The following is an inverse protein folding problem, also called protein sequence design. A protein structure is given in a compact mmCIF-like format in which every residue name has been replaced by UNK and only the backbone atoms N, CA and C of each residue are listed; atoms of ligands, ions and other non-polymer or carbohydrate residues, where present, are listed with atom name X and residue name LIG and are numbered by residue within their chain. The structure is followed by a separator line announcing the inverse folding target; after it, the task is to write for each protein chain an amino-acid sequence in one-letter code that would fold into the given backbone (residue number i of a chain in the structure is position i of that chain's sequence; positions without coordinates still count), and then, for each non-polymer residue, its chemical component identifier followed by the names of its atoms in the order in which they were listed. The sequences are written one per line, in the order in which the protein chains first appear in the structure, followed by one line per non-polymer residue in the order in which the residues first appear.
data_IF_153370989801
#
_entry.id   IF_153370989801
#
_cell.length_a   1.000
_cell.length_b   1.000
_cell.length_c   1.000
_cell.angle_alpha   90.00
_cell.angle_beta   90.00
_cell.angle_gamma   90.00
#
_symmetry.space_group_name_H-M   'P 1'
#
loop_
_entity.id
_entity.type
_entity.pdbx_description
1 polymer ?
#
# COMPACT_ATOMS: atom_id res chain seq x y z
N UNK A 1 -10.34 -1.87 26.63
CA UNK A 1 -9.38 -2.34 25.78
C UNK A 1 -9.47 -4.02 25.06
N UNK A 2 -10.03 -4.41 24.36
CA UNK A 2 -9.49 -5.72 23.87
C UNK A 2 -8.04 -5.41 24.13
N UNK A 3 -7.36 -6.08 25.00
CA UNK A 3 -6.06 -6.62 25.02
C UNK A 3 -6.12 -7.34 24.21
N UNK A 4 -5.01 -7.64 23.68
CA UNK A 4 -5.09 -9.00 22.53
C UNK A 4 -5.22 -10.20 23.93
N UNK A 5 -6.03 -10.75 23.78
CA UNK A 5 -6.25 -11.60 24.88
C UNK A 5 -6.30 -12.86 24.03
N UNK A 6 -4.75 -13.22 23.82
CA UNK A 6 -3.79 -14.40 23.36
C UNK A 6 -4.83 -15.56 23.80
N UNK A 7 -5.87 -16.04 23.68
CA UNK A 7 -6.79 -16.83 24.85
C UNK A 7 -5.26 -17.81 25.16
N UNK A 8 -5.59 -17.50 26.79
CA UNK A 8 -4.11 -18.70 27.25
C UNK A 8 -4.36 -20.05 26.96
N UNK A 9 -5.52 -20.05 26.16
CA UNK A 9 -5.99 -21.77 25.42
C UNK A 9 -5.13 -21.91 24.51
N UNK A 10 -4.56 -22.98 23.82
CA UNK A 10 -3.72 -23.10 22.50
C UNK A 10 -3.99 -22.69 21.62
N UNK A 11 -3.26 -21.85 20.99
CA UNK A 11 -4.05 -21.54 19.29
C UNK A 11 -3.75 -22.90 18.44
N UNK A 12 -5.44 -23.18 18.36
CA UNK A 12 -5.44 -24.02 17.22
C UNK A 12 -4.51 -24.14 16.04
N UNK A 13 -4.26 -24.61 15.56
CA UNK A 13 -3.81 -24.88 13.96
C UNK A 13 -4.86 -24.57 13.08
N UNK A 14 -5.51 -24.39 13.06
CA UNK A 14 -7.26 -24.27 12.64
C UNK A 14 -7.08 -22.20 12.51
N UNK A 15 -6.81 -21.78 14.00
CA UNK A 15 -6.42 -20.28 13.58
C UNK A 15 -5.53 -19.83 13.57
N UNK A 16 -3.90 -20.61 13.41
CA UNK A 16 -2.77 -20.38 12.93
C UNK A 16 -2.80 -20.22 11.67
N UNK A 17 -3.53 -21.31 10.95
CA UNK A 17 -3.49 -20.94 9.58
C UNK A 17 -4.63 -19.99 9.00
N UNK A 18 -5.63 -19.11 9.59
CA UNK A 18 -6.14 -18.29 9.26
C UNK A 18 -5.31 -16.85 9.51
N UNK A 19 -4.86 -17.05 10.11
CA UNK A 19 -3.77 -15.80 10.86
C UNK A 19 -2.54 -15.36 9.62
N UNK A 20 -1.98 -16.37 9.14
CA UNK A 20 -1.16 -16.83 8.08
C UNK A 20 -1.53 -16.19 7.07
N UNK A 21 -2.70 -17.13 6.78
CA UNK A 21 -3.34 -16.59 5.65
C UNK A 21 -3.89 -15.01 5.14
N UNK A 22 -4.17 -14.43 6.36
CA UNK A 22 -4.85 -13.52 6.41
C UNK A 22 -3.45 -12.40 6.34
N UNK A 23 -2.55 -12.12 6.87
CA UNK A 23 -0.67 -11.81 6.72
C UNK A 23 -0.66 -11.90 5.19
N UNK A 24 -0.76 -12.78 4.47
CA UNK A 24 -0.51 -13.45 2.84
C UNK A 24 -1.08 -12.73 2.63
N UNK A 25 -2.84 -12.36 2.84
CA UNK A 25 -3.47 -11.55 1.81
C UNK A 25 -2.92 -10.30 1.79
N UNK A 26 -2.72 -9.52 2.89
CA UNK A 26 -1.98 -8.24 3.08
C UNK A 26 -1.14 -8.11 2.58
N UNK A 27 0.16 -8.94 2.11
CA UNK A 27 1.39 -8.50 2.23
C UNK A 27 1.18 -8.68 0.33
N UNK A 28 0.26 -9.34 -0.12
CA UNK A 28 0.27 -9.68 -1.30
C UNK A 28 -0.43 -8.23 -2.25
N UNK A 29 -1.67 -7.85 -1.15
CA UNK A 29 -2.19 -6.43 -1.48
C UNK A 29 -1.13 -5.15 -1.84
N UNK A 30 -0.50 -5.56 -0.55
CA UNK A 30 0.82 -4.22 -0.82
C UNK A 30 1.86 -4.58 -2.05
N UNK A 31 2.02 -5.87 -1.79
CA UNK A 31 3.28 -5.80 -2.76
C UNK A 31 2.59 -5.48 -4.17
N UNK A 32 1.56 -5.69 -4.84
CA UNK A 32 1.07 -5.60 -5.88
C UNK A 32 1.16 -3.81 -6.07
N UNK A 33 0.75 -3.34 -4.81
CA UNK A 33 1.04 -1.21 -5.21
C UNK A 33 2.60 -1.01 -5.09
N UNK A 34 3.31 -1.43 -3.93
CA UNK A 34 4.44 -0.96 -3.32
C UNK A 34 5.39 -1.05 -4.38
N UNK A 35 5.41 -2.40 -5.11
CA UNK A 35 6.49 -3.01 -5.82
C UNK A 35 6.65 -2.06 -7.02
N UNK A 36 5.27 -2.37 -7.57
CA UNK A 36 5.59 -1.50 -9.40
C UNK A 36 5.90 -0.19 -9.25
N UNK A 37 4.93 0.68 -8.42
CA UNK A 37 5.03 1.81 -8.24
C UNK A 37 6.18 2.45 -7.63
N UNK A 38 7.18 1.68 -7.16
CA UNK A 38 8.28 2.27 -6.17
C UNK A 38 9.30 1.90 -7.60
N UNK A 39 9.23 1.07 -7.87
CA UNK A 39 10.20 0.92 -9.55
C UNK A 39 9.92 2.20 -10.51
N UNK A 40 9.14 1.97 -10.53
CA UNK A 40 8.45 3.70 -11.71
C UNK A 40 8.65 4.95 -11.00
N UNK A 41 9.39 4.98 -9.71
CA UNK A 41 9.50 6.30 -9.13
C UNK A 41 10.92 6.41 -8.33
N UNK A 42 11.53 5.61 -8.23
CA UNK A 42 12.98 5.37 -8.17
C UNK A 42 14.07 4.71 -8.66
N UNK A 43 13.92 3.51 -9.38
CA UNK A 43 14.42 2.80 -9.93
C UNK A 43 15.23 2.20 -8.87
N UNK A 44 15.34 2.28 -7.82
CA UNK A 44 16.53 1.60 -7.06
C UNK A 44 15.97 0.36 -5.89
N UNK A 45 16.66 -0.87 -5.62
CA UNK A 45 16.34 -1.61 -5.33
C UNK A 45 15.73 -1.48 -3.85
N UNK A 46 17.07 -0.53 -3.05
CA UNK A 46 16.97 -0.43 -2.05
C UNK A 46 15.50 0.15 -1.21
N UNK A 47 15.48 1.48 -2.04
CA UNK A 47 14.31 2.33 -1.66
C UNK A 47 12.96 1.48 -1.32
N UNK A 48 12.82 0.53 -2.74
CA UNK A 48 11.38 -0.31 -2.91
C UNK A 48 11.66 -1.60 -1.47
N UNK A 49 12.67 -2.04 -1.65
CA UNK A 49 12.86 -3.15 -0.58
C UNK A 49 12.43 -2.29 1.34
N UNK A 50 12.91 -1.16 1.23
CA UNK A 50 12.53 -0.14 2.56
C UNK A 50 11.05 0.06 2.67
N UNK A 51 10.15 0.44 1.44
CA UNK A 51 9.02 0.91 0.99
C UNK A 51 8.07 -0.27 1.92
N UNK A 52 8.44 -1.52 0.63
CA UNK A 52 7.69 -2.48 0.86
C UNK A 52 7.81 -3.34 2.45
N UNK A 53 8.62 -3.36 2.33
CA UNK A 53 9.20 -4.02 3.95
C UNK A 53 8.46 -3.18 5.10
N UNK A 54 8.40 -1.62 5.59
CA UNK A 54 7.44 -0.77 5.81
C UNK A 54 6.26 -1.29 5.90
N UNK A 55 5.41 -1.33 4.47
CA UNK A 55 4.54 -1.15 4.20
C UNK A 55 3.62 -2.74 4.99
N UNK A 56 4.59 -3.82 4.36
CA UNK A 56 4.29 -5.12 4.46
C UNK A 56 4.21 -5.05 6.14
N UNK A 57 5.33 -4.93 7.05
CA UNK A 57 5.03 -4.96 8.44
C UNK A 57 4.49 -4.02 9.38
N UNK A 58 4.22 -2.58 8.74
CA UNK A 58 2.55 -2.25 8.84
C UNK A 58 1.34 -2.53 8.93
N UNK A 59 1.32 -3.11 7.87
CA UNK A 59 0.14 -3.28 7.30
C UNK A 59 -0.49 -4.74 7.96
N UNK A 60 0.54 -5.61 7.85
CA UNK A 60 -0.20 -6.77 8.66
C UNK A 60 -0.26 -6.40 10.14
N UNK A 61 0.88 -5.96 10.76
CA UNK A 61 0.90 -5.54 12.63
C UNK A 61 -1.12 -5.18 12.61
N UNK A 62 -0.61 -4.18 11.62
CA UNK A 62 -2.59 -3.55 12.00
C UNK A 62 -3.76 -4.41 11.53
N UNK A 63 -3.46 -5.35 10.37
CA UNK A 63 -4.59 -6.42 9.93
C UNK A 63 -5.02 -7.23 10.91
N UNK A 64 -3.87 -8.00 11.54
CA UNK A 64 -3.88 -8.92 12.99
C UNK A 64 -4.56 -8.26 14.17
N UNK A 65 -4.29 -6.92 14.73
CA UNK A 65 -4.80 -6.56 15.67
C UNK A 65 -5.91 -5.68 15.29
N UNK A 66 -6.56 -5.45 14.57
CA UNK A 66 -8.22 -4.87 14.24
C UNK A 66 -8.84 -6.11 13.86
N UNK A 67 -8.99 -7.37 13.98
CA UNK A 67 -9.75 -8.46 13.94
C UNK A 67 -9.91 -8.31 12.18
N UNK A 68 -10.91 -9.74 11.98
CA UNK A 68 -11.07 -10.28 10.72
C UNK A 68 -11.60 -9.17 9.45
N UNK A 69 -12.77 -8.62 9.69
CA UNK A 69 -13.81 -8.10 9.34
C UNK A 69 -12.91 -6.39 8.79
N UNK A 70 -12.28 -5.85 9.14
CA UNK A 70 -11.58 -4.55 9.01
C UNK A 70 -10.00 -4.44 9.18
N UNK A 71 -9.44 -4.96 9.46
CA UNK A 71 -8.40 -5.54 10.03
C UNK A 71 -7.33 -5.62 8.18
N UNK A 72 -8.12 -6.79 7.17
CA UNK A 72 -7.63 -6.58 6.04
C UNK A 72 -7.61 -5.25 4.92
N UNK A 73 -8.64 -4.68 4.99
CA UNK A 73 -8.74 -3.60 4.02
C UNK A 73 -8.21 -2.34 4.75
N UNK A 74 -8.29 -2.03 6.15
CA UNK A 74 -7.41 -1.09 6.77
C UNK A 74 -5.73 -1.16 6.31
N UNK A 75 -5.24 -2.58 6.90
CA UNK A 75 -3.97 -3.00 7.09
C UNK A 75 -3.50 -3.04 5.32
N UNK A 76 -4.54 -3.08 4.17
CA UNK A 76 -4.00 -3.07 3.04
C UNK A 76 -3.42 -1.48 2.84
N UNK A 77 -4.56 -0.43 3.22
CA UNK A 77 -4.62 0.73 3.06
C UNK A 77 -3.51 1.15 3.52
N UNK A 78 -3.47 1.18 4.68
CA UNK A 78 -2.16 1.79 5.63
C UNK A 78 -0.89 1.27 5.43
N UNK A 79 -0.63 0.26 5.08
CA UNK A 79 0.42 -0.58 4.61
C UNK A 79 0.76 0.01 3.12
N UNK A 80 -0.26 0.30 2.23
CA UNK A 80 0.33 0.72 0.54
C UNK A 80 0.57 2.24 0.71
N UNK A 81 0.04 3.24 1.88
CA UNK A 81 -0.06 4.52 1.65
C UNK A 81 1.81 4.94 2.39
N UNK A 82 1.64 3.56 3.67
CA UNK A 82 2.85 4.24 4.53
C UNK A 82 4.25 3.46 3.18
N UNK A 83 4.30 2.60 3.22
CA UNK A 83 4.90 2.15 1.61
C UNK A 83 5.36 2.69 0.76
N UNK A 84 4.55 3.51 0.25
CA UNK A 84 4.50 4.52 -0.71
C UNK A 84 5.09 5.56 -0.48
N UNK A 85 4.84 6.37 0.48
CA UNK A 85 5.27 7.43 1.39
C UNK A 85 6.89 7.09 1.15
N UNK A 86 7.06 5.96 1.90
CA UNK A 86 8.64 5.62 2.13
C UNK A 86 9.51 5.28 1.28
N UNK A 87 8.78 4.94 0.20
CA UNK A 87 9.55 5.12 -0.94
C UNK A 87 9.69 6.40 -1.69
N UNK A 88 8.77 7.38 -1.80
CA UNK A 88 9.09 8.80 -2.23
C UNK A 88 9.72 9.34 -1.34
N UNK A 89 9.53 9.58 -0.33
CA UNK A 89 10.57 10.08 0.31
C UNK A 89 12.13 9.43 0.18
N UNK A 90 12.46 8.47 0.14
CA UNK A 90 13.58 7.72 0.39
C UNK A 90 14.26 7.85 -1.04
N UNK A 91 13.14 7.92 -2.11
CA UNK A 91 13.93 8.56 -3.56
C UNK A 91 14.10 9.71 -3.50
N UNK A 92 13.56 10.35 -2.97
CA UNK A 92 13.52 12.10 -3.10
C UNK A 92 15.08 12.78 -2.21
N UNK A 93 15.31 11.86 -1.34
CA UNK A 93 16.47 12.04 -1.07
C UNK A 93 18.19 11.08 -1.03
N UNK A 94 19.23 12.53 -1.44
CA UNK A 94 20.33 11.06 -1.29
C UNK A 94 20.33 10.87 -0.03
N UNK A 95 20.81 9.25 0.02
CA UNK A 95 20.93 8.65 1.13
C UNK A 95 22.02 8.90 1.85
N UNK A 96 22.61 9.83 1.76
CA UNK A 96 23.98 10.83 2.46
C UNK A 96 23.25 11.84 3.82
N UNK A 97 21.87 11.58 4.14
CA UNK A 97 21.53 12.22 5.51
C UNK A 97 21.04 11.19 6.65
N UNK A 98 21.22 9.76 5.75
CA UNK A 98 20.93 8.98 6.61
C UNK A 98 19.45 8.59 7.70
N UNK A 99 19.77 7.09 7.89
CA UNK A 99 17.84 7.04 9.02
C UNK A 99 17.36 8.06 9.09
N UNK A 100 17.85 8.71 10.20
CA UNK A 100 17.50 10.00 10.79
C UNK A 100 16.24 11.05 10.28
N UNK A 101 16.69 10.93 9.45
CA UNK A 101 15.54 11.85 8.07
C UNK A 101 14.06 11.37 7.73
N UNK A 102 14.25 10.41 7.07
CA UNK A 102 13.05 9.99 6.30
C UNK A 102 11.85 8.94 7.43
N UNK A 103 12.92 8.38 8.62
CA UNK A 103 11.68 7.56 9.25
C UNK A 103 10.81 8.48 10.11
N UNK A 104 11.15 9.59 11.18
CA UNK A 104 10.35 9.83 11.45
C UNK A 104 9.25 10.76 11.27
N UNK A 105 9.06 11.44 9.44
CA UNK A 105 8.02 11.71 8.76
C UNK A 105 6.53 10.38 8.30
N UNK A 106 7.14 9.37 8.26
CA UNK A 106 6.79 7.65 8.06
C UNK A 106 6.28 7.55 9.30
N UNK A 107 6.57 7.11 10.42
CA UNK A 107 6.63 7.38 11.86
C UNK A 107 5.18 8.24 12.52
N UNK A 108 5.57 9.29 12.10
CA UNK A 108 4.50 10.73 12.19
C UNK A 108 2.90 10.50 11.66
N UNK A 109 2.94 10.38 10.21
CA UNK A 109 1.72 9.82 9.47
C UNK A 109 1.90 8.57 9.79
N UNK A 110 2.05 7.41 10.12
CA UNK A 110 1.69 5.77 10.56
C UNK A 110 0.85 6.57 11.55
N UNK A 111 1.31 6.78 13.21
CA UNK A 111 0.52 7.08 14.19
C UNK A 111 -0.42 8.15 13.95
N UNK A 112 -0.25 8.92 12.76
CA UNK A 112 -1.67 10.05 12.49
C UNK A 112 -2.67 8.95 12.36
N UNK A 113 -2.57 8.46 10.86
CA UNK A 113 -3.17 7.40 10.65
C UNK A 113 -4.36 6.50 11.41
N UNK A 114 -3.85 6.25 12.24
CA UNK A 114 -4.27 5.04 13.06
C UNK A 114 -5.09 5.82 13.92
N UNK A 115 -4.32 7.18 14.89
CA UNK A 115 -5.63 7.73 15.67
C UNK A 115 -6.58 8.23 14.58
N UNK A 116 -6.52 9.28 13.47
CA UNK A 116 -7.45 9.33 12.76
C UNK A 116 -8.32 8.09 12.48
N UNK A 117 -8.18 7.00 12.01
CA UNK A 117 -9.41 6.12 11.59
C UNK A 117 -10.23 5.41 12.96
N UNK A 118 -9.90 6.21 14.42
CA UNK A 118 -10.69 5.86 15.35
C UNK A 118 -10.36 4.65 15.85
N UNK A 119 -9.41 3.98 15.38
CA UNK A 119 -9.17 2.35 16.03
C UNK A 119 -8.42 2.33 17.34
N UNK A 120 -8.12 3.63 17.59
CA UNK A 120 -7.74 3.39 18.93
C UNK A 120 -7.88 4.64 19.33
N UNK A 121 -8.61 4.45 20.58
CA UNK A 121 -8.84 6.33 21.45
C UNK A 121 -7.68 6.36 22.17
N UNK A 122 -6.48 7.14 21.61
CA UNK A 122 -5.77 7.94 22.49
C UNK A 122 -6.21 9.09 23.42
N UNK A 123 -6.79 8.33 24.47
CA UNK A 123 -7.29 9.20 25.82
C UNK A 123 -6.10 9.56 26.51
N UNK A 124 -5.27 8.75 26.51
CA UNK A 124 -3.77 9.10 27.93
C UNK A 124 -2.52 8.66 26.87
N UNK A 125 -1.59 9.64 27.31
CA UNK A 125 -0.12 9.03 27.20
C UNK A 125 0.36 8.01 27.05
N UNK A 126 -0.34 7.15 27.60
CA UNK A 126 0.75 5.80 27.98
C UNK A 126 0.06 4.85 26.72
N UNK A 127 -1.36 5.46 26.30
CA UNK A 127 -2.24 4.54 24.90
C UNK A 127 -1.30 5.36 23.85
N UNK A 128 -0.93 6.70 23.85
CA UNK A 128 -0.08 7.15 22.93
C UNK A 128 1.11 6.27 22.90
N UNK A 129 1.87 6.41 24.35
CA UNK A 129 3.35 5.88 24.24
C UNK A 129 3.34 4.10 23.87
N UNK A 130 2.14 3.29 23.86
CA UNK A 130 1.94 2.15 23.13
C UNK A 130 1.68 1.97 21.70
N UNK A 131 1.25 2.73 21.27
CA UNK A 131 1.03 3.04 19.74
C UNK A 131 1.98 3.48 19.30
N UNK A 132 2.45 4.48 19.56
CA UNK A 132 3.89 4.74 19.30
C UNK A 132 5.17 4.15 19.40
N UNK A 133 4.86 2.81 19.76
CA UNK A 133 6.30 1.73 20.31
C UNK A 133 5.78 0.88 19.29
N UNK A 134 4.48 0.48 19.07
CA UNK A 134 4.19 -1.01 18.18
C UNK A 134 4.20 -0.19 16.79
N UNK A 135 4.07 0.81 16.57
CA UNK A 135 4.27 1.85 15.17
C UNK A 135 5.97 1.53 14.64
N UNK A 136 7.07 1.89 15.90
CA UNK A 136 8.08 1.59 15.36
C UNK A 136 9.07 0.70 15.82
N UNK A 137 8.28 -0.68 16.43
CA UNK A 137 8.81 -2.15 16.16
C UNK A 137 8.34 -2.05 14.59
N UNK A 138 7.23 -2.22 14.46
CA UNK A 138 6.81 -2.50 12.99
C UNK A 138 7.61 -1.79 11.85
N UNK A 139 7.84 -0.54 11.80
CA UNK A 139 8.58 -0.12 11.09
C UNK A 139 9.61 -0.41 10.85
N UNK A 140 10.47 -0.81 12.37
CA UNK A 140 11.95 -1.65 12.51
C UNK A 140 12.22 -2.80 11.86
N UNK A 141 11.39 -3.81 11.74
CA UNK A 141 10.77 -4.69 11.34
C UNK A 141 10.88 -4.85 10.01
N UNK A 142 10.60 -3.22 9.32
CA UNK A 142 10.04 -2.85 7.82
C UNK A 142 11.48 -2.72 7.04
N UNK A 143 12.21 -1.81 7.66
CA UNK A 143 13.30 -1.29 7.48
C UNK A 143 14.51 -1.82 6.95
N UNK A 144 14.44 -3.58 8.39
CA UNK A 144 15.91 -4.01 8.83
C UNK A 144 16.34 -4.65 7.34
N UNK A 145 15.62 -5.55 6.27
CA UNK A 145 16.25 -5.71 5.17
C UNK A 145 17.28 -4.65 4.33
N UNK A 146 16.91 -3.63 4.49
CA UNK A 146 17.42 -2.33 3.89
C UNK A 146 18.75 -1.45 4.61
N UNK A 147 18.76 -1.62 5.98
CA UNK A 147 19.03 -0.56 6.63
C UNK A 147 20.46 -1.60 8.25
N UNK A 148 19.78 -2.51 8.18
CA UNK A 148 20.44 -3.41 8.85
C UNK A 148 19.83 -3.16 10.29
N UNK A 149 20.77 -3.38 11.21
CA UNK A 149 21.13 -3.10 12.55
C UNK A 149 20.58 -1.28 12.89
N UNK A 150 20.90 -0.68 11.87
CA UNK A 150 20.32 1.02 11.99
C UNK A 150 18.83 1.17 11.96
N UNK A 151 18.58 0.13 11.25
CA UNK A 151 16.78 -0.02 11.27
C UNK A 151 16.09 -0.76 12.10
N UNK A 152 16.72 -1.26 12.89
CA UNK A 152 15.90 -1.18 14.17
C UNK A 152 16.08 -0.35 15.16
N UNK A 153 17.10 0.21 15.55
CA UNK A 153 17.57 1.40 16.52
C UNK A 153 16.92 2.88 16.52
N UNK A 154 16.70 3.23 15.31
CA UNK A 154 16.54 4.41 14.75
C UNK A 154 15.01 4.77 15.23
N UNK A 155 13.91 3.89 14.71
CA UNK A 155 12.47 3.78 14.68
C UNK A 155 12.62 3.71 16.09
N UNK A 156 12.96 2.74 17.38
CA UNK A 156 12.76 2.68 18.55
C UNK A 156 13.22 4.06 19.51
N UNK A 157 14.32 4.60 19.07
CA UNK A 157 14.72 6.13 19.73
C UNK A 157 14.04 6.97 19.38
N UNK A 158 13.17 7.23 17.99
CA UNK A 158 12.11 7.92 18.51
C UNK A 158 11.08 8.06 18.92
N UNK A 159 10.23 6.48 19.32
CA UNK A 159 9.18 6.46 20.43
C UNK A 159 9.10 7.20 21.10
N UNK A 160 9.67 8.04 22.22
CA UNK A 160 9.78 9.10 23.45
C UNK A 160 8.67 10.24 22.31
N UNK A 161 9.68 10.94 21.08
CA UNK A 161 9.22 12.31 20.76
C UNK A 161 7.24 11.68 20.12
N UNK A 162 7.46 10.44 18.92
CA UNK A 162 6.40 10.13 18.48
C UNK A 162 4.60 10.42 19.27
N UNK A 163 5.32 9.69 20.70
CA UNK A 163 4.19 9.53 22.14
C UNK A 163 4.14 11.07 22.45
N UNK A 164 5.02 11.41 22.88
CA UNK A 164 5.17 13.14 23.08
C UNK A 164 3.87 14.12 21.96
N UNK A 165 4.57 14.15 20.89
CA UNK A 165 3.67 14.44 19.83
C UNK A 165 1.80 14.05 19.57
N UNK A 166 2.09 12.69 19.81
CA UNK A 166 0.65 12.19 19.64
C UNK A 166 -0.42 12.59 21.07
N UNK A 167 0.45 11.82 22.05
CA UNK A 167 -0.13 12.60 23.49
C UNK A 167 -0.49 13.74 23.50
N UNK A 168 0.03 14.81 22.61
CA UNK A 168 0.09 16.28 23.07
C UNK A 168 -1.32 16.91 21.88
N UNK A 169 -1.34 16.00 21.13
CA UNK A 169 -2.12 16.33 19.66
C UNK A 169 -3.26 15.41 19.56
N UNK A 170 -3.42 14.21 20.21
CA UNK A 170 -4.78 13.43 20.19
C UNK A 170 -5.94 14.16 21.94
N UNK A 171 -5.37 14.85 22.40
CA UNK A 171 -6.34 15.66 23.58
C UNK A 171 -7.83 16.89 23.37
N UNK A 172 -8.57 14.99 23.57
CA UNK A 172 -9.82 15.79 23.54
C UNK A 172 -10.29 17.20 24.60
N UNK A 173 -10.46 18.12 24.56
CA UNK A 173 -10.64 19.10 25.30
C UNK A 173 -11.25 18.60 27.20
N UNK A 174 -11.94 17.60 27.00
CA UNK A 174 -12.54 17.30 28.53
C UNK A 174 -11.59 16.31 29.66
N UNK A 175 -10.24 16.02 28.54
CA UNK A 175 -9.28 15.07 29.42
C UNK A 175 -8.17 16.00 30.01
N UNK A 176 -7.89 17.28 29.95
CA UNK A 176 -6.61 18.07 30.47
C UNK A 176 -6.19 17.22 32.05
N UNK A 177 -7.23 17.42 33.06
CA UNK A 177 -7.05 17.06 34.40
C UNK A 177 -5.91 15.86 34.49
N UNK A 178 -5.91 14.84 33.58
CA UNK A 178 -4.88 13.87 34.00
C UNK A 178 -3.73 13.59 33.02
N UNK A 179 -3.27 15.07 32.40
CA UNK A 179 -2.62 14.49 31.18
C UNK A 179 -1.23 15.14 31.28
N UNK A 180 -0.57 15.09 32.52
CA UNK A 180 1.05 15.93 32.39
C UNK A 180 1.85 14.75 31.89
N UNK A 181 2.46 15.16 30.81
CA UNK A 181 3.43 14.24 29.80
C UNK A 181 4.32 13.53 30.89
N UNK A 182 4.42 11.96 30.65
CA UNK A 182 5.10 11.54 31.57
C UNK A 182 6.79 12.28 31.36
N UNK A 183 7.36 12.38 32.73
CA UNK A 183 8.56 13.22 32.45
C UNK A 183 9.57 12.38 31.95
N UNK A 184 9.24 10.61 32.21
CA UNK A 184 10.29 9.78 31.25
C UNK A 184 10.35 10.31 29.70
N UNK A 185 9.04 10.00 28.98
CA UNK A 185 9.26 10.54 27.42
C UNK A 185 9.38 11.94 27.37
N UNK A 186 9.79 12.71 28.13
CA UNK A 186 10.18 14.29 28.08
C UNK A 186 11.63 13.82 28.31
N UNK A 187 12.32 13.47 29.35
CA UNK A 187 13.47 13.45 29.26
C UNK A 187 14.12 12.48 27.99
N UNK A 188 13.53 11.33 27.66
CA UNK A 188 13.79 10.23 26.87
C UNK A 188 13.85 11.04 25.18
N UNK A 189 13.02 12.58 25.20
CA UNK A 189 13.43 13.23 24.01
C UNK A 189 14.09 14.17 23.52
N UNK A 190 14.23 14.63 25.12
CA UNK A 190 15.58 15.55 25.26
C UNK A 190 17.27 14.86 25.14
N UNK A 191 17.33 13.51 25.78
CA UNK A 191 18.54 12.52 25.36
C UNK A 191 18.36 12.21 23.43
N UNK A 192 17.27 11.89 23.36
CA UNK A 192 17.80 11.83 21.60
C UNK A 192 18.52 12.83 21.05
N UNK A 193 17.85 14.18 21.23
CA UNK A 193 18.22 15.81 20.45
C UNK A 193 19.42 15.77 20.57
N UNK A 194 20.23 16.04 22.07
CA UNK A 194 21.35 15.65 22.75
C UNK A 194 22.12 15.02 22.14
N UNK A 195 22.01 13.16 21.81
CA UNK A 195 22.87 12.54 20.94
C UNK A 195 22.83 13.04 19.65
N UNK A 196 21.42 13.02 19.28
CA UNK A 196 21.52 13.40 17.46
C UNK A 196 22.62 15.18 17.20
N UNK A 197 22.79 16.08 18.01
CA UNK A 197 23.20 17.09 17.99
C UNK A 197 24.88 16.98 18.51
N UNK A 198 25.41 16.03 18.89
CA UNK A 198 26.56 15.77 19.63
C UNK A 198 26.97 14.74 18.51
N UNK A 199 26.27 13.92 17.60
CA UNK A 199 26.70 12.90 16.85
C UNK A 199 26.77 13.73 15.52
N UNK A 200 26.02 15.12 14.96
CA UNK A 200 26.18 15.73 13.85
C UNK A 200 27.64 16.78 14.02
N UNK A 201 27.96 17.09 15.78
CA UNK A 201 29.07 18.11 15.50
C UNK A 201 30.00 17.03 15.34
N UNK A 202 30.37 15.80 16.06
CA UNK A 202 31.66 14.83 15.84
C UNK A 202 32.20 14.75 14.50
N UNK A 203 31.00 14.48 13.41
CA UNK A 203 31.64 13.98 12.37
C UNK A 203 31.48 14.91 11.19
N UNK A 204 31.28 16.36 11.35
CA UNK A 204 31.37 17.40 10.81
C UNK A 204 32.27 18.05 10.91
N UNK A 205 33.70 18.28 10.83
CA UNK A 205 34.81 18.94 10.74
C UNK A 205 34.67 20.39 10.20
N UNK A 206 33.83 20.32 9.16
CA UNK A 206 33.80 21.72 8.48
C UNK A 206 31.83 22.15 8.55
N UNK A 207 31.32 21.62 9.81
CA UNK A 207 30.45 21.52 9.54
C UNK A 207 29.40 23.07 9.88
N UNK A 208 27.55 23.00 9.30
CA UNK A 208 27.12 24.30 9.96
C UNK A 208 27.28 24.73 11.47
N UNK A 209 27.37 26.08 11.31
CA UNK A 209 27.50 26.33 12.95
C UNK A 209 26.30 25.66 13.79
N UNK A 210 26.52 25.68 14.95
CA UNK A 210 25.90 24.75 15.77
C UNK A 210 24.46 25.06 16.17
N UNK A 211 23.84 26.21 15.72
CA UNK A 211 23.00 26.96 15.75
C UNK A 211 21.65 26.42 14.13
N UNK A 212 22.92 26.18 13.07
CA UNK A 212 22.14 25.13 11.93
C UNK A 212 21.82 23.64 12.23
N UNK A 213 22.52 23.06 13.28
CA UNK A 213 22.78 21.54 13.36
C UNK A 213 21.48 21.53 14.23
N UNK A 214 21.13 22.36 15.27
CA UNK A 214 19.98 22.82 16.34
C UNK A 214 18.87 22.99 15.49
N UNK A 215 19.00 23.52 14.30
CA UNK A 215 17.59 24.56 14.31
C UNK A 215 17.41 23.04 13.23
N UNK A 216 18.12 22.49 12.63
CA UNK A 216 17.91 21.24 11.31
C UNK A 216 17.51 19.85 12.32
N UNK A 217 18.09 19.76 13.92
CA UNK A 217 17.61 18.43 14.28
C UNK A 217 16.30 18.78 14.74
N UNK A 218 15.55 19.93 15.40
CA UNK A 218 14.59 20.90 15.50
C UNK A 218 13.17 20.42 14.45
N UNK A 219 14.01 20.80 13.61
CA UNK A 219 12.70 20.56 12.13
C UNK A 219 12.63 19.72 11.97
N UNK A 220 13.73 18.41 11.83
CA UNK A 220 13.60 17.29 11.11
C UNK A 220 12.82 16.22 12.44
N UNK A 221 13.08 16.29 13.58
CA UNK A 221 12.24 15.70 14.47
C UNK A 221 11.20 16.36 15.50
N UNK A 222 10.97 17.26 15.47
CA UNK A 222 9.74 17.81 16.13
C UNK A 222 8.82 18.40 14.98
N UNK A 223 9.14 18.96 13.99
CA UNK A 223 8.38 19.93 13.12
C UNK A 223 7.60 18.83 11.77
N UNK A 224 8.54 18.26 11.48
CA UNK A 224 8.37 17.66 10.23
C UNK A 224 7.56 16.23 10.70
N UNK A 225 7.69 15.53 11.61
CA UNK A 225 6.97 14.69 12.15
C UNK A 225 5.91 14.71 12.71
N UNK A 226 5.73 16.20 13.31
CA UNK A 226 4.51 16.94 13.67
C UNK A 226 3.20 17.22 12.69
N UNK A 227 3.89 17.96 11.17
CA UNK A 227 3.10 18.00 9.96
C UNK A 227 2.36 17.14 9.60
N UNK A 228 3.02 15.40 9.59
CA UNK A 228 3.11 14.28 8.95
C UNK A 228 1.88 13.28 9.99
N UNK A 229 1.49 13.70 10.82
CA UNK A 229 0.72 13.25 12.50
C UNK A 229 0.18 13.88 11.86
N UNK A 230 -0.43 15.53 11.55
CA UNK A 230 -1.69 15.89 11.69
C UNK A 230 -2.20 15.57 9.95
N UNK A 231 -1.65 15.84 9.44
CA UNK A 231 -1.81 15.20 8.18
C UNK A 231 -2.37 13.77 7.62
N UNK A 232 -1.41 12.90 9.12
CA UNK A 232 -2.17 11.74 8.86
C UNK A 232 -3.77 11.28 9.45
N UNK A 233 -3.59 12.07 10.04
CA UNK A 233 -4.92 12.49 10.91
C UNK A 233 -5.86 12.60 10.44
N UNK A 234 -5.61 13.81 10.04
CA UNK A 234 -6.82 14.28 8.88
C UNK A 234 -7.02 13.52 7.40
N UNK A 235 -6.41 12.87 6.90
CA UNK A 235 -6.26 12.47 5.76
C UNK A 235 -7.30 10.92 6.42
N UNK A 236 -7.08 10.21 7.46
CA UNK A 236 -7.68 9.29 7.66
C UNK A 236 -8.99 10.10 8.23
N UNK A 237 -9.15 10.48 8.72
CA UNK A 237 -10.61 11.43 9.21
C UNK A 237 -11.53 11.61 8.02
N UNK A 238 -10.87 12.05 6.76
CA UNK A 238 -11.48 12.36 5.64
C UNK A 238 -11.84 11.14 4.89
N UNK A 239 -11.04 10.08 4.76
CA UNK A 239 -11.04 8.68 4.21
C UNK A 239 -12.27 7.76 5.51
N UNK A 240 -12.61 8.03 6.13
CA UNK A 240 -13.26 7.23 6.90
C UNK A 240 -14.71 7.05 6.36
N UNK A 241 -15.33 8.14 6.00
CA UNK A 241 -16.53 8.14 6.11
C UNK A 241 -16.43 7.42 4.03
N UNK A 242 -15.50 7.75 3.32
CA UNK A 242 -15.61 6.99 1.96
C UNK A 242 -15.05 5.43 1.95
N UNK A 243 -13.96 5.15 2.64
CA UNK A 243 -14.17 3.70 2.99
C UNK A 243 -15.36 3.44 3.35
N UNK A 244 -15.96 3.73 4.03
CA UNK A 244 -17.34 3.16 4.48
C UNK A 244 -18.12 2.70 2.96
N UNK A 245 -18.43 3.40 2.11
CA UNK A 245 -18.86 3.77 0.81
C UNK A 245 -18.38 2.02 0.58
N UNK A 246 -16.46 2.53 0.05
CA UNK A 246 -15.94 1.43 -0.48
C UNK A 246 -15.86 -0.32 0.09
N UNK A 247 -16.16 -0.53 1.35
CA UNK A 247 -16.60 -1.17 1.98
C UNK A 247 -17.92 -2.07 1.35
N UNK A 248 -18.92 -1.20 1.65
CA UNK A 248 -20.13 -1.29 0.47
C UNK A 248 -19.92 -1.58 -0.68
N UNK A 249 -19.05 -0.74 -1.52
CA UNK A 249 -18.71 -1.10 -2.88
C UNK A 249 -18.16 -2.10 -3.18
N UNK A 250 -17.61 -2.87 -2.51
CA UNK A 250 -16.24 -4.53 -2.44
C UNK A 250 -17.34 -5.20 -2.34
N UNK A 251 -18.35 -5.24 -1.69
CA UNK A 251 -19.55 -6.59 -1.22
C UNK A 251 -20.49 -6.24 -2.89
N UNK A 252 -20.57 -5.36 -3.79
CA UNK A 252 -20.87 -5.13 -5.37
C UNK A 252 -19.51 -5.79 -5.94
N UNK A 253 -18.37 -5.42 -5.60
CA UNK A 253 -17.19 -5.93 -6.76
C UNK A 253 -17.26 -7.25 -6.38
N UNK A 254 -17.24 -7.69 -5.19
CA UNK A 254 -17.12 -9.37 -5.14
C UNK A 254 -18.41 -10.36 -5.61
N UNK A 255 -19.39 -9.64 -6.11
CA UNK A 255 -20.32 -10.22 -6.86
C UNK A 255 -19.66 -10.03 -8.27
N UNK A 256 -19.00 -8.89 -8.79
CA UNK A 256 -18.47 -8.67 -10.02
C UNK A 256 -17.61 -9.31 -10.57
N UNK A 257 -16.40 -9.71 -8.98
CA UNK A 257 -14.95 -9.83 -10.30
C UNK A 257 -15.37 -11.58 -10.77
N UNK A 258 -16.18 -12.54 -10.10
CA UNK A 258 -16.56 -14.12 -10.50
C UNK A 258 -16.14 -13.51 -12.43
N UNK A 259 -17.64 -12.40 -12.92
CA UNK A 259 -17.62 -12.89 -14.46
C UNK A 259 -16.46 -11.75 -15.10
N UNK A 260 -15.76 -10.92 -14.07
CA UNK A 260 -14.70 -10.24 -14.65
C UNK A 260 -13.65 -11.17 -14.66
N UNK A 261 -13.34 -11.82 -14.13
CA UNK A 261 -12.42 -12.41 -13.97
C UNK A 261 -12.18 -13.89 -15.30
N UNK A 262 -13.37 -14.15 -14.99
CA UNK A 262 -14.19 -14.94 -16.40
C UNK A 262 -13.68 -14.21 -18.02
N UNK A 263 -13.76 -13.25 -17.65
CA UNK A 263 -13.64 -11.89 -19.30
C UNK A 263 -12.66 -11.77 -19.25
N UNK A 264 -11.58 -11.85 -18.28
CA UNK A 264 -10.19 -11.25 -18.52
C UNK A 264 -10.04 -12.80 -19.16
N UNK A 265 -10.26 -13.71 -18.06
CA UNK A 265 -8.99 -15.06 -18.79
C UNK A 265 -9.54 -15.63 -20.31
N UNK A 266 -10.83 -14.92 -20.66
CA UNK A 266 -11.27 -15.59 -21.57
C UNK A 266 -10.59 -14.77 -23.13
N UNK A 267 -10.36 -13.23 -22.74
CA UNK A 267 -9.79 -12.61 -23.85
C UNK A 267 -8.00 -13.01 -23.33
N UNK A 268 -7.41 -13.07 -22.57
CA UNK A 268 -6.22 -13.74 -22.37
C UNK A 268 -5.88 -14.94 -23.30
N UNK A 269 -7.08 -15.87 -22.63
CA UNK A 269 -6.77 -17.19 -23.77
C UNK A 269 -6.96 -16.57 -25.70
N UNK A 270 -7.85 -15.95 -25.90
CA UNK A 270 -7.89 -15.46 -27.50
C UNK A 270 -6.74 -14.85 -27.37
N UNK A 271 -5.86 -14.10 -26.61
CA UNK A 271 -4.83 -12.75 -26.91
C UNK A 271 -3.81 -14.10 -27.49
N UNK A 272 -3.14 -14.73 -26.59
CA UNK A 272 -2.21 -15.84 -26.67
C UNK A 272 -2.42 -16.72 -27.57
N UNK A 273 -3.78 -17.51 -27.59
CA UNK A 273 -4.16 -18.20 -29.28
C UNK A 273 -3.99 -17.46 -30.50
N UNK A 274 -3.91 -16.33 -30.51
CA UNK A 274 -4.01 -15.59 -31.48
C UNK A 274 -2.69 -15.69 -31.86
N UNK A 275 -1.86 -14.58 -31.06
CA UNK A 275 -0.35 -14.32 -31.07
C UNK A 275 0.56 -15.62 -31.50
N UNK A 276 -0.32 -16.61 -31.01
CA UNK A 276 0.76 -18.08 -31.55
C UNK A 276 0.58 -18.47 -32.98
N UNK A 277 -0.94 -18.28 -33.81
CA UNK A 277 -1.38 -17.99 -34.73
C UNK A 277 -0.55 -17.30 -36.01
N UNK A 278 -0.51 -15.77 -35.41
CA UNK A 278 0.24 -14.37 -36.32
C UNK A 278 2.03 -15.32 -36.35
N UNK A 279 2.42 -15.21 -35.32
CA UNK A 279 3.81 -16.33 -35.44
C UNK A 279 4.01 -17.14 -36.54
N UNK A 280 2.98 -18.10 -36.30
CA UNK A 280 3.11 -19.28 -36.85
C UNK A 280 2.99 -18.65 -38.30
N UNK A 281 2.18 -18.12 -38.75
CA UNK A 281 1.87 -17.25 -40.27
C UNK A 281 2.91 -16.69 -40.52
N UNK A 282 3.72 -15.54 -39.91
CA UNK A 282 4.91 -14.98 -40.34
C UNK A 282 6.04 -16.03 -40.30
N UNK A 283 6.24 -17.34 -39.84
CA UNK A 283 7.53 -18.27 -39.67
C UNK A 283 7.06 -19.09 -41.27
N UNK A 284 5.48 -19.25 -41.51
CA UNK A 284 5.26 -20.17 -42.93
C UNK A 284 5.24 -19.28 -44.28
N UNK A 285 5.00 -18.21 -44.29
CA UNK A 285 4.94 -17.12 -44.98
C UNK A 285 5.80 -16.05 -44.81
N UNK A 286 7.49 -15.86 -44.58
CA UNK A 286 7.75 -15.05 -44.27
C UNK A 286 7.06 -13.27 -44.82
N UNK A 287 7.25 -12.29 -44.66
CA UNK A 287 6.43 -11.40 -45.14
C UNK A 287 5.27 -10.74 -45.27
N UNK A 288 4.52 -11.88 -43.90
CA UNK A 288 2.99 -11.49 -44.13
C UNK A 288 2.98 -10.14 -43.20
N UNK A 289 3.72 -9.91 -42.19
CA UNK A 289 3.39 -8.49 -41.24
C UNK A 289 4.91 -7.93 -41.42
N UNK A 290 4.73 -6.61 -41.82
CA UNK A 290 5.65 -5.65 -41.37
C UNK A 290 5.93 -5.84 -40.26
N UNK A 291 7.97 -5.91 -39.69
CA UNK A 291 8.35 -5.67 -38.85
C UNK A 291 7.84 -7.19 -37.49
N UNK A 292 7.84 -8.28 -38.64
CA UNK A 292 7.38 -9.79 -37.95
C UNK A 292 8.73 -10.18 -37.83
N UNK A 293 9.66 -10.10 -38.72
CA UNK A 293 11.21 -10.59 -39.12
C UNK A 293 11.67 -10.96 -37.53
N UNK A 294 12.03 -9.88 -36.60
CA UNK A 294 11.86 -9.53 -35.81
C UNK A 294 11.41 -9.64 -34.32
N UNK A 295 10.30 -9.62 -34.23
CA UNK A 295 9.36 -9.69 -33.59
C UNK A 295 9.51 -11.33 -32.62
N UNK A 296 9.59 -10.60 -30.91
CA UNK A 296 9.70 -11.12 -29.97
C UNK A 296 8.08 -11.97 -29.64
N UNK A 297 8.00 -13.25 -28.82
CA UNK A 297 6.83 -13.78 -28.30
C UNK A 297 5.87 -12.57 -27.64
N UNK A 298 6.51 -11.83 -26.64
CA UNK A 298 6.06 -10.23 -26.36
C UNK A 298 5.14 -9.76 -27.25
N UNK A 299 6.17 -9.66 -28.39
CA UNK A 299 5.75 -8.03 -29.80
C UNK A 299 4.31 -9.03 -30.20
N UNK A 300 4.35 -10.14 -30.30
CA UNK A 300 3.04 -10.66 -30.84
C UNK A 300 2.30 -10.80 -29.74
N UNK A 301 2.30 -11.00 -28.54
CA UNK A 301 1.00 -10.88 -27.55
C UNK A 301 0.77 -9.58 -27.49
N UNK A 302 1.59 -8.25 -27.64
CA UNK A 302 1.16 -6.80 -27.78
C UNK A 302 0.19 -7.02 -28.91
N UNK A 303 0.70 -7.30 -29.59
CA UNK A 303 0.18 -6.78 -31.02
C UNK A 303 -1.35 -7.72 -30.94
N UNK A 304 -1.68 -9.03 -30.78
CA UNK A 304 -3.00 -9.53 -30.36
C UNK A 304 -3.93 -8.96 -29.32
N UNK A 305 -2.91 -8.18 -28.29
CA UNK A 305 -3.90 -7.52 -27.30
C UNK A 305 -4.40 -6.35 -28.02
N UNK A 306 -3.71 -5.21 -28.96
CA UNK A 306 -3.94 -4.38 -29.36
C UNK A 306 -5.26 -4.41 -30.06
N UNK A 307 -4.93 -5.54 -30.87
CA UNK A 307 -6.08 -5.76 -31.83
C UNK A 307 -7.25 -6.40 -31.20
N UNK A 308 -7.19 -7.22 -30.43
CA UNK A 308 -8.53 -7.75 -29.65
C UNK A 308 -9.31 -6.54 -29.13
N UNK A 309 -8.51 -5.03 -28.57
CA UNK A 309 -9.15 -4.05 -28.56
C UNK A 309 -9.54 -3.17 -29.59
N UNK A 310 -9.27 -3.65 -30.70
CA UNK A 310 -9.87 -3.11 -31.73
C UNK A 310 -8.88 -1.47 -32.32
N UNK A 311 -7.64 -1.35 -31.34
CA UNK A 311 -6.23 -0.52 -31.57
C UNK A 311 -5.64 -1.37 -32.34
N UNK A 312 -5.06 -0.17 -33.04
CA UNK A 312 -3.76 0.08 -34.15
C UNK A 312 -2.01 -0.50 -32.89
N UNK A 313 -1.18 -1.11 -33.93
CA UNK A 313 -0.24 -1.58 -33.02
C UNK A 313 0.79 -0.78 -34.06
N UNK A 314 1.15 0.06 -33.67
CA UNK A 314 2.49 0.32 -34.58
C UNK A 314 3.75 -0.40 -34.91
N UNK A 315 4.09 -1.41 -33.89
CA UNK A 315 5.31 -2.04 -34.24
C UNK A 315 4.75 -3.66 -35.34
N UNK A 316 4.14 -4.02 -35.12
CA UNK A 316 3.62 -5.13 -36.26
C UNK A 316 2.43 -4.52 -37.43
N UNK A 317 2.24 -4.53 -38.56
CA UNK A 317 1.44 -4.24 -39.63
C UNK A 317 0.75 -5.72 -40.61
N UNK A 318 -0.17 -6.00 -40.81
CA UNK A 318 -0.69 -7.07 -41.27
C UNK A 318 -0.52 -6.33 -43.21
N UNK A 319 0.01 -7.45 -43.63
CA UNK A 319 0.09 -6.65 -45.54
C UNK A 319 -0.23 -7.93 -46.15
N UNK A 320 -0.09 -9.24 -45.69
CA UNK A 320 -0.84 -10.07 -46.61
C UNK A 320 -2.01 -10.41 -46.48
N UNK A 321 -2.79 -11.14 -47.53
CA UNK A 321 -4.26 -11.41 -47.44
C UNK A 321 -4.61 -12.28 -46.44
N UNK A 322 -3.62 -13.29 -45.96
CA UNK A 322 -3.78 -14.09 -45.07
C UNK A 322 -3.79 -13.73 -43.54
N UNK A 323 -2.61 -12.65 -43.31
CA UNK A 323 -2.76 -11.58 -42.28
C UNK A 323 -3.87 -10.97 -41.94
N UNK A 324 -4.38 -11.05 -43.37
CA UNK A 324 -5.65 -9.93 -42.99
C UNK A 324 -7.24 -10.87 -42.43
N UNK A 325 -7.53 -11.95 -43.15
CA UNK A 325 -8.53 -12.50 -42.69
C UNK A 325 -7.93 -13.28 -41.42
N UNK A 326 -6.73 -13.85 -40.77
CA UNK A 326 -6.49 -13.96 -39.22
C UNK A 326 -6.53 -12.71 -38.00
N UNK A 327 -6.59 -11.38 -38.75
CA UNK A 327 -7.25 -10.34 -38.22
C UNK A 327 -8.59 -10.44 -38.26
N UNK A 328 -9.10 -10.25 -39.14
CA UNK A 328 -11.00 -10.60 -39.05
C UNK A 328 -11.22 -11.89 -38.07
N UNK A 329 -10.67 -13.07 -38.36
CA UNK A 329 -10.95 -14.27 -37.27
C UNK A 329 -10.46 -13.85 -35.95
N UNK A 330 -9.73 -12.84 -35.44
CA UNK A 330 -9.61 -12.56 -34.11
C UNK A 330 -10.62 -11.64 -33.60
N UNK A 331 -11.21 -10.99 -34.80
CA UNK A 331 -11.84 -10.05 -34.27
C UNK A 331 -13.27 -10.34 -34.06
N UNK A 332 -14.15 -11.03 -34.63
CA UNK A 332 -15.29 -11.54 -34.41
C UNK A 332 -15.53 -12.26 -33.13
N UNK A 333 -14.28 -13.28 -32.40
CA UNK A 333 -14.66 -13.79 -31.18
C UNK A 333 -14.51 -12.75 -30.27
N UNK A 334 -13.30 -12.06 -31.00
CA UNK A 334 -13.01 -10.93 -29.79
C UNK A 334 -14.42 -9.99 -29.44
N UNK A 335 -15.06 -9.37 -30.09
CA UNK A 335 -16.34 -8.63 -30.17
C UNK A 335 -17.75 -9.75 -29.36
N UNK A 336 -17.50 -11.14 -30.11
CA UNK A 336 -18.80 -12.02 -29.56
C UNK A 336 -18.43 -12.53 -28.22
N UNK A 337 -17.40 -12.37 -27.56
CA UNK A 337 -16.71 -12.48 -26.31
C UNK A 337 -17.22 -11.63 -25.35
N UNK A 338 -16.71 -10.22 -25.62
CA UNK A 338 -17.18 -8.93 -25.33
C UNK A 338 -19.08 -9.07 -25.38
N UNK A 339 -19.62 -9.56 -26.36
CA UNK A 339 -20.75 -9.54 -26.27
C UNK A 339 -21.65 -10.06 -25.39
N UNK A 340 -21.11 -11.50 -25.11
CA UNK A 340 -21.84 -12.36 -24.48
C UNK A 340 -21.21 -12.29 -22.76
N UNK A 341 -20.52 -11.69 -22.70
CA UNK A 341 -19.82 -11.32 -21.21
C UNK A 341 -20.59 -10.22 -20.62
N UNK A 342 -20.79 -9.20 -21.45
CA UNK A 342 -21.73 -7.94 -20.94
C UNK A 342 -23.46 -8.50 -21.22
N UNK A 343 -23.72 -8.81 -21.62
CA UNK A 343 -24.80 -9.80 -21.62
C UNK A 343 -24.98 -10.58 -20.23
N UNK A 344 -23.83 -11.40 -20.11
CA UNK A 344 -23.99 -12.66 -18.68
C UNK A 344 -23.79 -11.48 -17.55
N UNK A 345 -23.08 -10.39 -17.53
CA UNK A 345 -22.62 -9.41 -16.56
C UNK A 345 -24.14 -8.78 -16.24
N UNK A 346 -24.96 -8.15 -17.45
CA UNK A 346 -26.33 -7.17 -16.97
C UNK A 346 -27.16 -8.80 -16.47
N UNK A 347 -27.18 -9.73 -17.07
CA UNK A 347 -27.92 -10.72 -16.60
C UNK A 347 -27.71 -11.11 -15.20
N UNK A 348 -26.78 -11.19 -14.87
CA UNK A 348 -25.99 -11.38 -13.50
C UNK A 348 -25.81 -11.13 -12.02
N UNK A 349 -25.75 -9.35 -12.69
CA UNK A 349 -26.00 -8.07 -11.70
C UNK A 349 -26.85 -7.74 -11.37
N UNK A 350 -28.75 -7.54 -12.10
CA UNK A 350 -29.23 -6.98 -12.11
C UNK A 350 -30.22 -7.20 -11.41
N UNK A 351 -30.14 -9.04 -11.00
CA UNK A 351 -31.00 -9.33 -9.44
C UNK A 351 -30.50 -9.55 -8.44
N UNK A 352 -29.34 -9.27 -8.22
CA UNK A 352 -28.42 -9.16 -7.25
C UNK A 352 -28.59 -8.08 -6.32
N UNK A 353 -28.22 -6.70 -7.56
CA UNK A 353 -28.71 -4.95 -7.17
C UNK A 353 -29.85 -5.04 -6.57
N UNK A 354 -30.56 -5.29 -7.00
CA UNK A 354 -31.89 -4.84 -6.51
C UNK A 354 -32.19 -6.08 -5.63
N UNK A 355 -31.60 -7.39 -5.43
CA UNK A 355 -31.51 -7.72 -3.89
C UNK A 355 -31.15 -6.71 -2.90
N UNK A 356 -29.52 -6.41 -3.00
CA UNK A 356 -28.88 -5.42 -1.88
C UNK A 356 -29.74 -4.35 -1.83
N UNK A 357 -30.39 -3.43 -2.75
CA UNK A 357 -31.09 -2.30 -2.70
C UNK A 357 -32.15 -2.43 -1.95
N UNK A 358 -32.77 -3.42 -1.98
CA UNK A 358 -34.27 -3.61 -1.17
C UNK A 358 -33.52 -4.03 0.34
N UNK A 359 -32.81 -4.78 0.41
CA UNK A 359 -31.91 -5.33 1.87
C UNK A 359 -31.67 -3.75 2.48
N UNK A 360 -30.80 -2.85 1.97
CA UNK A 360 -30.75 -1.48 2.64
C UNK A 360 -32.03 -0.81 3.20
N UNK A 361 -32.46 -0.71 1.80
CA UNK A 361 -33.96 0.21 2.23
C UNK A 361 -34.86 -0.10 3.33
N UNK A 362 -34.91 -1.81 3.62
CA UNK A 362 -35.56 -2.72 4.96
C UNK A 362 -34.57 -2.09 6.18
N UNK A 363 -33.40 -1.83 5.83
CA UNK A 363 -31.99 -1.21 7.21
C UNK A 363 -32.51 -0.11 7.73
N UNK A 364 -32.77 0.81 6.43
CA UNK A 364 -32.76 2.51 6.90
C UNK A 364 -34.28 2.77 7.23
N UNK A 365 -35.03 1.73 7.17
CA UNK A 365 -36.62 1.83 7.58
C UNK A 365 -36.77 1.44 9.27
N UNK A 366 -35.77 0.64 9.85
CA UNK A 366 -35.75 0.46 11.32
C UNK A 366 -34.86 1.23 12.03
#
# INVERSE_FOLDING_TARGET
MPIIQFPEGRMSLSGLIRVVWQAVRVAVGIAIVVVPFGYAITGEHNHILMGAGCGLAIGVGLSLRMGERNGLSVGILVGSILGMVMVLIAGAQDFAYGPGIYIPPVLGLGVGLIDGLGTTRFQTYREASLESLMMCVLLAFGVLPALGVLGLIVPLALMPTMALIAGFFSRNLDGRRYSRPPVLLIIGTFALYAALIIGDWQFNDKGPPLHGVVLFVSVSQLVIPTIFFLFGRALAVWMQPRLRVYVQLADYLRVMWVPIGGFAVGYLILIILFAGFYGTLERFIPGSFTGGSDASIADWVAFSFFRALTRDYTAIVPVSPAAWALVGAQMIPSVGWALVVFAAVMSSIQPKLERIARRNAERDGD
#
